data_IF_330680568604
#
_entry.id   IF_330680568604
#
_cell.length_a   1.000
_cell.length_b   1.000
_cell.length_c   1.000
_cell.angle_alpha   90.00
_cell.angle_beta   90.00
_cell.angle_gamma   90.00
#
_symmetry.space_group_name_H-M   'P 1'
#
loop_
_entity.id
_entity.type
_entity.pdbx_description
1 polymer ?
#
# COMPACT_ATOMS: atom_id res chain seq x y z
N UNK A 1 4.79 8.57 61.72
CA UNK A 1 4.94 8.67 60.39
C UNK A 1 5.86 7.72 60.01
N UNK A 2 6.33 6.85 60.32
CA UNK A 2 7.11 5.89 59.40
C UNK A 2 6.34 4.63 58.80
N UNK A 3 4.55 3.94 58.90
CA UNK A 3 4.22 3.50 59.04
C UNK A 3 3.41 3.97 57.67
N UNK A 4 2.70 4.78 57.55
CA UNK A 4 2.23 5.34 56.10
C UNK A 4 2.73 5.30 55.41
N UNK A 5 4.52 5.65 55.35
CA UNK A 5 5.32 5.90 54.31
C UNK A 5 5.83 4.59 53.54
N UNK A 6 5.97 3.29 54.16
CA UNK A 6 5.95 1.98 53.85
C UNK A 6 4.76 1.13 53.15
N UNK A 7 3.51 1.79 53.41
CA UNK A 7 2.35 1.80 53.01
C UNK A 7 2.12 2.36 51.43
N UNK A 8 2.60 3.62 51.48
CA UNK A 8 2.63 4.66 50.23
C UNK A 8 3.35 3.49 49.12
N UNK A 9 4.86 3.28 49.46
CA UNK A 9 6.06 2.68 49.13
C UNK A 9 5.32 1.26 48.38
N UNK A 10 5.19 0.12 48.73
CA UNK A 10 4.00 -0.91 48.83
C UNK A 10 2.95 -1.10 48.11
N UNK A 11 2.01 0.03 47.74
CA UNK A 11 1.24 0.24 47.05
C UNK A 11 1.71 0.59 45.69
N UNK A 12 2.65 1.86 45.78
CA UNK A 12 3.51 1.95 44.26
C UNK A 12 4.14 0.95 43.43
N UNK A 13 4.54 0.23 44.20
CA UNK A 13 5.09 -0.95 43.33
C UNK A 13 4.57 -2.05 43.19
N UNK A 14 3.15 -2.14 44.17
CA UNK A 14 1.77 -3.13 43.63
C UNK A 14 1.27 -2.33 41.89
N UNK A 15 1.08 -1.02 42.10
CA UNK A 15 0.68 -0.58 41.03
C UNK A 15 1.76 -0.46 39.81
N UNK A 16 2.66 -0.20 40.22
CA UNK A 16 3.45 0.34 38.86
C UNK A 16 3.73 -1.46 38.06
N UNK A 17 3.77 -3.04 39.15
CA UNK A 17 3.88 -4.28 38.84
C UNK A 17 2.90 -4.58 38.05
N UNK A 18 1.81 -4.14 38.37
CA UNK A 18 0.46 -3.93 37.74
C UNK A 18 0.39 -3.11 36.22
N UNK A 19 0.82 -1.88 36.24
CA UNK A 19 1.17 -1.49 34.65
C UNK A 19 2.11 -1.91 33.60
N UNK A 20 3.37 -2.60 34.58
CA UNK A 20 4.37 -3.48 33.76
C UNK A 20 3.67 -4.93 33.32
N UNK A 21 2.87 -5.69 33.78
CA UNK A 21 1.79 -6.53 33.44
C UNK A 21 0.81 -6.40 32.60
N UNK A 22 0.32 -5.20 32.43
CA UNK A 22 -1.02 -4.80 31.04
C UNK A 22 0.11 -4.50 30.30
N UNK A 23 1.22 -3.59 30.36
CA UNK A 23 1.76 -2.87 28.60
C UNK A 23 2.58 -4.26 28.41
N UNK A 24 3.27 -5.65 29.28
CA UNK A 24 3.98 -6.36 29.12
C UNK A 24 2.84 -7.31 27.76
N UNK A 25 1.85 -6.90 28.78
CA UNK A 25 0.49 -8.10 27.78
C UNK A 25 0.05 -7.43 26.76
N UNK A 26 -0.35 -5.88 27.08
CA UNK A 26 -0.84 -5.78 25.63
C UNK A 26 0.43 -5.70 24.59
N UNK A 27 1.64 -5.62 25.01
CA UNK A 27 2.67 -5.95 23.85
C UNK A 27 2.81 -6.94 23.41
N UNK A 28 2.98 -8.43 24.10
CA UNK A 28 3.01 -9.39 23.85
C UNK A 28 1.61 -10.06 22.39
N UNK A 29 0.42 -9.59 22.96
CA UNK A 29 -1.13 -9.61 22.54
C UNK A 29 -0.28 -9.14 21.11
N UNK A 30 -0.08 -7.94 21.32
CA UNK A 30 0.25 -7.27 19.62
C UNK A 30 1.35 -8.18 18.88
N UNK A 31 2.01 -8.53 19.19
CA UNK A 31 3.25 -9.52 18.75
C UNK A 31 2.77 -10.26 18.22
N UNK A 32 2.24 -11.01 19.52
CA UNK A 32 1.60 -12.86 18.97
C UNK A 32 0.38 -12.41 17.80
N UNK A 33 0.20 -11.55 17.68
CA UNK A 33 -1.08 -11.08 16.35
C UNK A 33 -0.37 -10.68 15.19
N UNK A 34 0.78 -10.07 15.25
CA UNK A 34 1.50 -9.67 14.25
C UNK A 34 2.72 -10.76 13.96
N UNK A 35 2.77 -11.74 14.43
CA UNK A 35 3.28 -13.57 14.02
C UNK A 35 2.38 -14.15 12.83
N UNK A 36 1.04 -13.52 12.87
CA UNK A 36 0.06 -13.99 11.75
C UNK A 36 1.02 -13.53 10.59
N UNK A 37 1.81 -12.29 10.27
CA UNK A 37 1.45 -12.18 8.90
C UNK A 37 2.39 -12.86 8.05
N UNK A 38 2.42 -12.95 7.07
CA UNK A 38 3.28 -13.75 6.44
C UNK A 38 4.64 -12.98 6.14
N UNK A 39 5.54 -12.67 7.09
CA UNK A 39 7.09 -11.68 6.82
C UNK A 39 7.69 -12.52 6.00
N UNK A 40 8.36 -11.68 4.88
CA UNK A 40 9.05 -11.15 3.74
C UNK A 40 10.59 -10.84 3.93
N UNK A 41 11.54 -11.24 4.03
CA UNK A 41 12.74 -10.58 4.37
C UNK A 41 13.24 -10.06 2.49
N UNK A 42 13.59 -8.85 2.86
CA UNK A 42 14.10 -7.53 1.93
C UNK A 42 15.83 -7.48 2.09
N UNK A 43 16.42 -8.37 1.39
CA UNK A 43 17.40 -7.34 1.12
C UNK A 43 17.50 -6.00 0.96
N UNK A 44 18.50 -5.06 1.45
CA UNK A 44 17.85 -3.61 1.71
C UNK A 44 19.27 -3.27 0.65
N UNK A 45 20.44 -3.84 1.08
CA UNK A 45 21.30 -3.59 -0.10
C UNK A 45 21.40 -3.92 -1.54
N UNK A 46 20.14 -4.76 -2.05
CA UNK A 46 19.73 -4.73 -3.26
C UNK A 46 18.66 -4.55 -3.65
N UNK A 47 18.27 -3.65 -3.35
CA UNK A 47 17.17 -3.09 -3.32
C UNK A 47 16.91 -1.75 -4.70
N UNK A 48 18.21 -1.74 -5.10
CA UNK A 48 18.44 -0.85 -6.19
C UNK A 48 17.98 0.02 -6.42
N UNK A 49 18.60 1.16 -5.10
CA UNK A 49 18.68 2.45 -4.97
C UNK A 49 20.20 2.76 -5.35
N UNK A 50 20.01 3.68 -6.01
CA UNK A 50 21.58 4.51 -6.54
C UNK A 50 22.05 5.57 -5.45
N UNK A 51 23.29 5.70 -5.45
CA UNK A 51 24.14 5.98 -4.41
C UNK A 51 23.99 8.01 -4.73
N UNK A 52 23.83 8.03 -6.02
CA UNK A 52 23.25 9.35 -6.30
C UNK A 52 21.54 9.68 -5.77
N UNK A 53 21.18 8.92 -6.13
CA UNK A 53 19.26 8.90 -5.61
C UNK A 53 19.69 9.00 -3.60
N UNK A 54 19.87 8.21 -3.23
CA UNK A 54 20.12 7.72 -1.77
C UNK A 54 20.61 9.33 -1.49
N UNK A 55 21.94 10.18 -1.34
CA UNK A 55 22.27 10.94 -1.69
C UNK A 55 21.44 12.56 -1.60
N UNK A 56 20.80 12.42 -2.92
CA UNK A 56 19.54 13.34 -3.00
C UNK A 56 18.63 13.42 -2.46
N UNK A 57 17.91 12.28 -1.99
CA UNK A 57 16.97 12.06 -1.09
C UNK A 57 16.90 11.72 0.63
N UNK A 58 18.02 12.01 0.48
CA UNK A 58 18.73 11.90 2.32
C UNK A 58 17.78 13.15 3.26
N UNK A 59 17.60 14.16 2.46
CA UNK A 59 16.97 15.29 3.13
C UNK A 59 15.32 15.09 3.56
N UNK A 60 15.12 14.30 2.91
CA UNK A 60 13.48 13.49 3.31
C UNK A 60 13.62 12.78 3.84
N UNK A 61 14.56 11.83 4.22
CA UNK A 61 14.38 10.60 5.05
C UNK A 61 13.30 10.49 6.32
N UNK A 62 13.88 11.81 6.83
CA UNK A 62 13.11 11.67 8.46
C UNK A 62 11.39 12.05 7.89
N UNK A 63 10.91 12.69 6.94
CA UNK A 63 9.70 13.02 6.49
C UNK A 63 9.11 12.49 5.69
N UNK A 64 9.61 11.67 4.86
CA UNK A 64 8.72 11.12 3.60
C UNK A 64 9.18 9.37 3.60
N UNK A 65 8.16 9.00 4.28
CA UNK A 65 8.49 7.36 4.01
C UNK A 65 7.72 6.73 2.71
N UNK A 66 8.36 6.19 1.80
CA UNK A 66 7.70 5.66 0.84
C UNK A 66 7.28 3.82 1.08
N UNK A 67 5.98 3.32 0.63
CA UNK A 67 6.36 1.44 0.82
C UNK A 67 5.74 1.36 -0.47
N UNK A 68 5.85 0.53 -1.04
CA UNK A 68 5.11 -0.44 -2.29
C UNK A 68 3.96 -0.92 -1.68
N UNK A 69 2.57 -1.00 -1.77
CA UNK A 69 1.84 -1.88 -2.41
C UNK A 69 1.44 -2.85 -3.82
N UNK A 70 1.38 -4.15 -3.93
CA UNK A 70 1.68 -4.93 -4.57
C UNK A 70 -0.17 -5.73 -4.60
N UNK A 71 -0.78 -5.37 -5.44
CA UNK A 71 -2.11 -6.54 -5.47
C UNK A 71 -1.57 -7.52 -6.80
N UNK A 72 -1.26 -8.76 -6.44
CA UNK A 72 -1.07 -9.68 -7.21
C UNK A 72 -2.04 -10.87 -7.81
N UNK A 73 -1.99 -10.94 -8.74
CA UNK A 73 -2.73 -12.16 -9.99
C UNK A 73 -2.09 -13.08 -10.10
N UNK A 74 -2.44 -13.62 -8.78
CA UNK A 74 -2.38 -14.95 -8.63
C UNK A 74 -2.65 -16.19 -8.39
N UNK A 75 -3.20 -17.15 -8.38
CA UNK A 75 -3.83 -18.72 -7.66
C UNK A 75 -2.60 -19.18 -6.36
N UNK A 76 -3.28 -19.12 -5.35
CA UNK A 76 -2.25 -19.53 -3.91
C UNK A 76 -1.20 -20.78 -4.30
N UNK A 77 -0.06 -20.40 -4.11
CA UNK A 77 1.38 -20.66 -4.62
C UNK A 77 1.81 -20.94 -5.62
N UNK A 78 1.07 -20.00 -6.69
CA UNK A 78 1.94 -19.92 -7.48
C UNK A 78 2.53 -18.05 -7.96
N UNK A 79 3.55 -18.01 -8.64
CA UNK A 79 4.07 -17.11 -8.96
C UNK A 79 3.08 -15.53 -9.83
N UNK A 80 2.51 -15.16 -9.07
CA UNK A 80 2.04 -13.88 -10.06
C UNK A 80 2.24 -12.86 -10.16
N UNK A 81 1.50 -11.97 -11.27
CA UNK A 81 1.83 -10.67 -11.87
C UNK A 81 1.50 -9.78 -10.59
N UNK A 82 2.30 -8.27 -10.32
CA UNK A 82 1.58 -7.20 -9.56
C UNK A 82 1.20 -6.56 -10.75
N UNK A 83 -0.53 -7.09 -10.43
CA UNK A 83 -1.51 -6.09 -11.59
C UNK A 83 -1.74 -4.55 -11.03
N UNK A 84 -1.44 -4.45 -9.48
CA UNK A 84 -1.85 -3.28 -8.72
C UNK A 84 -0.53 -2.83 -8.58
N UNK A 85 0.23 -2.02 -8.89
CA UNK A 85 1.30 -1.48 -8.10
C UNK A 85 1.36 0.21 -7.72
N UNK A 86 1.09 0.10 -6.26
CA UNK A 86 0.58 2.16 -5.58
C UNK A 86 2.13 1.71 -4.64
N UNK A 87 2.73 2.82 -4.69
CA UNK A 87 3.29 3.85 -3.50
C UNK A 87 2.90 4.24 -2.82
N UNK A 88 2.71 3.57 -1.58
CA UNK A 88 2.03 5.04 -0.40
C UNK A 88 3.21 5.41 0.06
N UNK A 89 2.70 7.28 0.10
CA UNK A 89 3.80 7.95 1.10
C UNK A 89 3.17 8.09 1.78
N UNK A 90 3.91 8.48 3.12
CA UNK A 90 3.67 9.13 4.56
C UNK A 90 4.25 10.45 4.46
N UNK A 91 3.79 11.17 3.70
CA UNK A 91 4.39 12.98 4.33
C UNK A 91 4.00 13.18 5.02
N UNK A 92 5.22 13.64 6.26
CA UNK A 92 5.04 14.13 7.85
C UNK A 92 5.05 15.52 7.61
N UNK A 93 6.21 15.90 6.71
CA UNK A 93 5.92 17.80 6.64
C UNK A 93 4.75 18.28 6.18
N UNK A 94 4.15 17.47 5.13
CA UNK A 94 3.18 18.04 4.12
C UNK A 94 1.43 18.15 5.20
N UNK A 95 1.83 16.82 5.93
CA UNK A 95 0.76 16.01 6.50
C UNK A 95 -0.62 15.39 5.91
N UNK A 96 0.48 14.90 4.33
CA UNK A 96 -0.27 13.90 3.72
C UNK A 96 -0.08 12.80 3.41
N UNK A 97 -1.02 11.83 2.85
CA UNK A 97 -1.26 10.78 2.57
C UNK A 97 -1.27 10.20 1.01
N UNK A 98 -0.01 9.86 0.59
CA UNK A 98 -0.45 9.83 -1.16
C UNK A 98 -0.45 8.19 -1.80
N UNK A 99 -1.19 8.24 -2.31
CA UNK A 99 -1.02 6.93 -3.46
C UNK A 99 -0.92 7.10 -5.22
N UNK A 100 0.43 6.44 -5.34
CA UNK A 100 0.85 6.69 -6.55
C UNK A 100 0.98 5.98 -7.23
N UNK A 101 -0.07 5.64 -8.21
CA UNK A 101 -0.35 4.58 -8.66
C UNK A 101 1.24 4.33 -10.30
N UNK A 102 1.66 3.35 -10.59
CA UNK A 102 3.02 2.97 -11.53
C UNK A 102 1.80 1.46 -12.34
N UNK A 103 1.56 2.37 -13.60
CA UNK A 103 1.35 1.59 -14.42
C UNK A 103 1.39 0.05 -14.66
N UNK A 104 0.68 -1.01 -14.67
CA UNK A 104 1.18 -2.16 -15.04
C UNK A 104 2.14 -2.63 -16.65
N UNK A 105 1.67 -2.13 -17.18
CA UNK A 105 2.41 -2.36 -18.52
C UNK A 105 3.52 -1.57 -19.10
N UNK A 106 4.14 -0.35 -17.71
CA UNK A 106 4.90 1.10 -18.01
C UNK A 106 6.14 -0.16 -18.93
N UNK A 107 6.87 0.08 -19.96
CA UNK A 107 7.71 -0.89 -20.33
C UNK A 107 9.32 -0.09 -19.68
N UNK A 108 9.77 -1.09 -19.04
CA UNK A 108 10.85 -0.48 -18.02
C UNK A 108 12.24 -1.63 -18.18
N UNK A 109 13.63 -1.25 -17.76
CA UNK A 109 13.92 -2.35 -17.87
C UNK A 109 14.30 -3.13 -16.13
N UNK A 110 14.23 -4.41 -16.56
CA UNK A 110 13.95 -5.24 -15.47
C UNK A 110 15.49 -5.97 -15.42
N UNK A 111 16.23 -5.74 -13.73
CA UNK A 111 17.75 -6.41 -13.31
C UNK A 111 17.46 -7.66 -14.06
N UNK A 112 18.74 -8.09 -14.75
CA UNK A 112 18.85 -9.56 -15.40
C UNK A 112 17.84 -10.49 -16.20
N UNK A 113 16.70 -9.38 -16.95
CA UNK A 113 15.96 -9.76 -17.53
C UNK A 113 15.20 -8.93 -18.83
N UNK A 114 15.90 -7.54 -18.87
CA UNK A 114 16.35 -6.54 -20.36
C UNK A 114 14.90 -5.62 -19.93
N UNK A 115 14.00 -5.75 -21.11
CA UNK A 115 13.61 -4.65 -20.70
C UNK A 115 11.35 -5.20 -21.02
N UNK A 116 11.11 -4.90 -20.26
CA UNK A 116 9.72 -5.70 -20.41
C UNK A 116 8.52 -5.08 -19.83
N UNK A 117 7.38 -5.42 -19.15
CA UNK A 117 6.45 -4.95 -18.41
C UNK A 117 6.99 -4.47 -17.03
N UNK A 118 6.49 -3.98 -16.35
CA UNK A 118 6.88 -3.48 -15.14
C UNK A 118 6.16 -4.45 -13.74
N UNK A 119 5.17 -5.13 -14.30
CA UNK A 119 4.42 -5.80 -13.76
C UNK A 119 4.77 -7.75 -13.26
N UNK A 120 5.52 -7.86 -14.81
CA UNK A 120 6.41 -8.98 -14.57
C UNK A 120 7.56 -9.13 -13.34
N UNK A 121 8.01 -7.99 -13.47
CA UNK A 121 9.49 -8.09 -11.79
C UNK A 121 8.84 -8.86 -10.64
N UNK A 122 7.63 -8.33 -10.67
CA UNK A 122 7.13 -9.33 -9.26
C UNK A 122 7.28 -10.90 -9.78
N UNK A 123 6.83 -11.32 -11.06
CA UNK A 123 5.78 -12.70 -11.53
C UNK A 123 8.00 -13.44 -11.33
N UNK A 124 8.82 -12.36 -11.53
CA UNK A 124 10.48 -12.87 -11.55
C UNK A 124 11.35 -13.32 -10.78
N UNK A 125 10.92 -12.34 -9.82
CA UNK A 125 11.84 -12.37 -8.47
C UNK A 125 10.78 -11.66 -7.09
N UNK A 126 10.01 -11.69 -7.05
CA UNK A 126 8.70 -11.22 -6.05
C UNK A 126 8.77 -10.06 -5.77
N UNK A 127 8.99 -9.49 -4.31
CA UNK A 127 8.87 -8.20 -3.55
C UNK A 127 9.83 -8.12 -3.90
N UNK A 128 11.43 -8.28 -4.13
CA UNK A 128 12.66 -7.79 -3.75
C UNK A 128 13.04 -7.27 -5.50
N UNK A 129 12.61 -8.19 -6.65
CA UNK A 129 12.72 -7.67 -7.70
C UNK A 129 11.98 -6.50 -8.04
N UNK A 130 10.52 -6.30 -7.66
CA UNK A 130 9.58 -5.68 -8.49
C UNK A 130 9.61 -4.39 -7.73
N UNK A 131 10.46 -4.23 -6.30
CA UNK A 131 10.92 -2.82 -5.28
C UNK A 131 12.39 -2.24 -6.45
N UNK A 132 12.97 -3.18 -6.05
CA UNK A 132 14.60 -2.97 -6.82
C UNK A 132 13.77 -2.44 -8.88
N UNK A 133 13.19 -2.89 -9.47
CA UNK A 133 12.75 -2.28 -11.10
C UNK A 133 12.59 -0.86 -10.23
N UNK A 134 11.24 -0.39 -9.89
CA UNK A 134 10.90 0.75 -9.11
C UNK A 134 11.74 1.76 -8.92
N UNK A 135 13.03 1.51 -7.89
CA UNK A 135 13.81 2.40 -7.34
C UNK A 135 14.88 2.47 -8.46
N UNK A 136 15.40 1.65 -9.59
CA UNK A 136 16.07 1.69 -10.65
C UNK A 136 15.43 2.57 -11.72
N UNK A 137 14.49 2.56 -12.26
CA UNK A 137 13.74 3.20 -12.79
C UNK A 137 12.52 4.53 -13.13
N UNK A 138 12.54 4.49 -11.46
CA UNK A 138 12.19 5.96 -10.96
C UNK A 138 12.87 6.70 -10.48
N UNK A 139 14.00 6.44 -9.93
CA UNK A 139 14.92 6.58 -8.82
C UNK A 139 13.97 7.37 -7.69
N UNK A 140 13.59 6.02 -7.05
CA UNK A 140 12.96 5.80 -5.51
C UNK A 140 13.64 5.46 -4.68
N UNK A 141 13.57 5.33 -3.26
CA UNK A 141 13.92 4.96 -2.26
C UNK A 141 13.07 4.35 -1.63
N UNK A 142 12.02 3.33 -2.13
CA UNK A 142 11.42 2.02 -1.31
C UNK A 142 12.36 0.92 -0.88
N UNK A 143 12.26 0.49 0.49
CA UNK A 143 13.16 -0.56 1.14
C UNK A 143 11.51 -1.70 1.78
N UNK A 144 10.22 -1.09 1.82
CA UNK A 144 9.34 -1.97 2.37
C UNK A 144 8.55 -1.94 1.33
N UNK A 145 7.67 -3.23 1.50
CA UNK A 145 6.23 -3.50 0.83
C UNK A 145 5.35 -3.98 1.61
N UNK A 146 3.85 -3.70 1.24
CA UNK A 146 2.70 -5.05 1.52
C UNK A 146 2.11 -5.35 0.36
N UNK A 147 2.13 -6.18 -0.18
CA UNK A 147 1.03 -7.47 -1.23
C UNK A 147 -0.06 -7.80 -0.68
N UNK A 148 -1.21 -7.91 -1.38
CA UNK A 148 -2.37 -8.97 -1.33
C UNK A 148 -2.77 -9.63 -2.69
N UNK A 149 -3.40 -10.41 -1.99
CA UNK A 149 -3.67 -11.53 -3.32
C UNK A 149 -4.58 -10.74 -3.82
N UNK A 150 -5.21 -11.02 -5.18
CA UNK A 150 -6.57 -10.96 -5.48
C UNK A 150 -7.54 -11.91 -4.70
N UNK A 151 -7.07 -13.05 -4.57
CA UNK A 151 -7.91 -13.69 -4.16
C UNK A 151 -8.09 -14.03 -2.61
N UNK A 152 -7.19 -13.29 -1.71
CA UNK A 152 -7.67 -12.51 -0.62
C UNK A 152 -8.04 -11.42 -0.06
N UNK A 153 -7.80 -10.63 -1.04
CA UNK A 153 -8.80 -9.25 -1.03
C UNK A 153 -10.40 -9.12 -0.75
N UNK A 154 -10.93 -9.54 -1.52
CA UNK A 154 -12.44 -9.65 -1.43
C UNK A 154 -12.68 -10.35 0.12
N UNK A 155 -12.19 -11.64 0.67
CA UNK A 155 -12.16 -11.35 2.50
C UNK A 155 -11.95 -10.49 3.04
N UNK A 156 -10.75 -9.86 2.77
CA UNK A 156 -10.08 -8.81 3.81
C UNK A 156 -11.68 -7.07 3.35
N UNK A 157 -11.93 -7.30 2.37
CA UNK A 157 -13.34 -5.98 2.42
C UNK A 157 -14.55 -6.46 2.93
N UNK A 158 -14.64 -8.05 2.68
CA UNK A 158 -15.71 -8.70 3.84
C UNK A 158 -15.58 -8.55 5.23
N UNK A 159 -14.57 -8.35 5.89
CA UNK A 159 -13.99 -8.56 7.35
C UNK A 159 -14.47 -7.01 7.58
N UNK A 160 -14.21 -5.83 6.65
CA UNK A 160 -14.51 -4.87 7.49
C UNK A 160 -16.25 -4.50 7.16
N UNK A 161 -17.01 -5.18 6.68
CA UNK A 161 -18.52 -5.24 6.56
C UNK A 161 -18.28 -4.52 4.93
N UNK A 162 -17.44 -4.38 3.67
CA UNK A 162 -17.95 -3.85 2.55
C UNK A 162 -17.50 -2.37 2.84
N UNK A 163 -17.28 -2.06 1.29
CA UNK A 163 -16.84 -0.39 0.77
C UNK A 163 -17.78 0.19 -0.41
N UNK A 164 -18.47 1.31 0.30
CA UNK A 164 -19.25 2.23 -0.20
C UNK A 164 -18.59 3.12 -1.17
N UNK A 165 -19.18 2.76 -2.57
CA UNK A 165 -18.85 3.09 -3.50
C UNK A 165 -19.63 3.67 -4.60
N UNK A 166 -20.11 4.65 -5.44
CA UNK A 166 -20.56 5.60 -6.40
C UNK A 166 -20.61 4.64 -8.16
N UNK A 167 -21.32 3.89 -8.43
CA UNK A 167 -21.54 2.78 -9.45
C UNK A 167 -22.11 3.88 -10.47
N UNK A 168 -21.45 3.78 -11.20
CA UNK A 168 -21.97 4.62 -12.68
C UNK A 168 -22.92 3.35 -13.43
N UNK A 169 -23.65 3.97 -14.80
CA UNK A 169 -24.34 3.43 -15.54
C UNK A 169 -23.34 2.45 -16.06
N UNK A 170 -22.27 2.87 -16.46
CA UNK A 170 -21.47 2.10 -17.48
C UNK A 170 -20.70 1.29 -16.67
N UNK A 171 -20.87 1.29 -15.31
CA UNK A 171 -20.11 0.17 -14.55
C UNK A 171 -21.21 -1.29 -13.93
N UNK A 172 -22.31 -0.56 -14.01
CA UNK A 172 -23.43 -1.62 -13.79
C UNK A 172 -23.21 -3.16 -13.88
N UNK A 173 -23.14 -3.39 -15.84
CA UNK A 173 -22.87 -4.39 -16.33
C UNK A 173 -21.97 -5.52 -16.00
N UNK A 174 -20.65 -4.79 -14.81
CA UNK A 174 -19.43 -5.71 -14.93
C UNK A 174 -20.03 -6.31 -13.31
N UNK A 175 -20.80 -5.33 -12.72
CA UNK A 175 -20.90 -5.82 -11.58
C UNK A 175 -21.55 -6.41 -11.04
N UNK A 176 -21.87 -7.76 -10.59
CA UNK A 176 -22.80 -9.04 -10.41
C UNK A 176 -23.64 -8.49 -8.85
N UNK A 177 -25.30 -8.29 -9.54
CA UNK A 177 -26.13 -8.12 -8.60
C UNK A 177 -26.48 -6.52 -7.98
N UNK A 178 -25.79 -6.03 -9.13
CA UNK A 178 -26.17 -4.48 -9.14
C UNK A 178 -26.71 -4.10 -10.71
N UNK A 179 -28.20 -3.88 -10.39
CA UNK A 179 -29.12 -3.27 -11.60
C UNK A 179 -29.13 -2.06 -12.20
N UNK A 180 -28.76 -1.02 -11.53
CA UNK A 180 -28.93 0.60 -11.17
C UNK A 180 -27.18 1.07 -10.96
N UNK A 181 -27.35 2.29 -11.46
CA UNK A 181 -26.54 3.14 -11.48
C UNK A 181 -26.19 3.79 -9.90
N UNK A 182 -25.85 4.23 -8.87
CA UNK A 182 -25.63 4.39 -7.59
C UNK A 182 -24.52 4.28 -6.40
N UNK A 183 -25.36 4.63 -5.57
CA UNK A 183 -24.18 4.29 -4.51
C UNK A 183 -24.42 2.62 -3.40
N UNK A 184 -23.15 2.15 -3.62
CA UNK A 184 -23.59 0.74 -3.35
C UNK A 184 -22.40 0.53 -2.07
N UNK A 185 -22.96 -0.55 -0.53
CA UNK A 185 -21.70 -0.68 -0.26
C UNK A 185 -21.29 -2.60 -0.67
N UNK A 186 -20.87 -2.49 -1.56
CA UNK A 186 -19.97 -3.21 -2.23
C UNK A 186 -19.78 -4.54 -1.21
N UNK A 187 -19.87 -5.80 -1.28
CA UNK A 187 -19.26 -6.83 -1.05
C UNK A 187 -17.44 -7.11 -1.73
N UNK A 188 -17.07 -7.93 -0.70
CA UNK A 188 -15.59 -8.32 -1.40
C UNK A 188 -15.21 -8.62 -2.80
N UNK A 189 -16.33 -9.54 -3.27
CA UNK A 189 -16.33 -10.27 -4.65
C UNK A 189 -16.79 -9.05 -5.62
N UNK A 190 -17.35 -8.36 -5.21
CA UNK A 190 -18.30 -6.68 -5.83
C UNK A 190 -16.96 -6.02 -6.17
N UNK A 191 -16.46 -5.97 -5.17
CA UNK A 191 -14.76 -4.84 -5.08
C UNK A 191 -14.02 -5.08 -5.91
N UNK A 192 -14.04 -6.48 -5.86
CA UNK A 192 -12.96 -7.03 -6.91
C UNK A 192 -13.85 -7.04 -8.53
N UNK A 193 -14.93 -7.25 -8.65
CA UNK A 193 -15.23 -7.02 -10.08
C UNK A 193 -15.21 -5.19 -10.39
N UNK A 194 -15.35 -4.63 -9.13
CA UNK A 194 -15.29 -3.13 -9.90
C UNK A 194 -13.81 -2.95 -10.34
N UNK A 195 -12.65 -3.38 -9.42
CA UNK A 195 -11.62 -2.69 -9.53
C UNK A 195 -10.81 -3.67 -10.88
N UNK A 196 -11.55 -4.42 -11.34
CA UNK A 196 -11.13 -5.18 -12.87
C UNK A 196 -11.64 -4.85 -14.11
N UNK A 197 -12.78 -3.99 -14.10
CA UNK A 197 -13.33 -3.23 -15.29
C UNK A 197 -12.62 -2.50 -16.24
N UNK A 198 -12.31 -3.25 -17.03
CA UNK A 198 -11.85 -2.56 -18.01
C UNK A 198 -12.33 -1.99 -19.52
N UNK A 199 -13.48 -2.04 -19.51
CA UNK A 199 -13.99 -2.13 -20.49
C UNK A 199 -15.61 -1.18 -20.90
N UNK A 200 -15.41 -0.05 -19.36
CA UNK A 200 -15.42 1.24 -19.48
C UNK A 200 -14.96 2.63 -20.08
N UNK A 201 -15.89 3.30 -20.32
CA UNK A 201 -14.75 4.38 -20.50
C UNK A 201 -13.43 4.33 -20.03
N UNK A 202 -12.56 5.08 -21.25
CA UNK A 202 -10.89 5.04 -20.03
C UNK A 202 -10.11 4.26 -20.12
N UNK A 203 -10.53 2.90 -20.03
CA UNK A 203 -9.66 1.67 -20.52
C UNK A 203 -8.73 1.44 -19.05
N UNK A 204 -7.44 0.97 -19.46
CA UNK A 204 -6.54 0.42 -18.37
C UNK A 204 -6.62 1.79 -16.91
N UNK A 205 -6.53 2.91 -17.50
CA UNK A 205 -6.38 4.04 -16.87
C UNK A 205 -7.18 4.05 -15.59
N UNK A 206 -8.53 4.42 -16.04
CA UNK A 206 -9.69 3.81 -15.14
C UNK A 206 -9.58 2.81 -14.23
N UNK A 207 -9.25 1.97 -14.88
CA UNK A 207 -8.93 0.56 -14.11
C UNK A 207 -8.30 0.72 -12.54
N UNK A 208 -6.94 1.88 -12.74
CA UNK A 208 -6.03 2.10 -11.86
C UNK A 208 -6.93 3.16 -10.98
N UNK A 209 -7.78 3.88 -11.23
CA UNK A 209 -8.29 4.83 -10.36
C UNK A 209 -9.65 3.92 -9.65
N UNK A 210 -10.11 2.80 -10.51
CA UNK A 210 -11.01 2.48 -9.45
C UNK A 210 -9.95 1.55 -8.41
N UNK A 211 -8.91 1.10 -8.61
CA UNK A 211 -7.74 0.18 -7.29
C UNK A 211 -7.79 1.15 -6.52
N UNK A 212 -7.20 2.30 -6.52
CA UNK A 212 -7.34 3.17 -5.46
C UNK A 212 -7.79 3.71 -5.00
N UNK A 213 -9.56 3.77 -5.41
CA UNK A 213 -10.72 4.06 -5.19
C UNK A 213 -11.05 3.05 -4.07
N UNK A 214 -11.18 1.71 -4.43
CA UNK A 214 -10.82 0.40 -3.53
C UNK A 214 -10.09 1.04 -2.25
N UNK A 215 -9.05 1.27 -2.38
CA UNK A 215 -8.23 1.18 -1.46
C UNK A 215 -8.47 2.23 -0.44
N UNK A 216 -8.98 3.37 -1.26
CA UNK A 216 -8.83 4.80 -0.43
C UNK A 216 -10.84 4.96 0.75
N UNK A 217 -11.31 3.64 0.27
CA UNK A 217 -12.30 3.14 0.92
C UNK A 217 -12.01 2.00 1.69
N UNK A 218 -11.15 1.10 1.51
CA UNK A 218 -11.01 0.64 2.72
C UNK A 218 -10.31 1.06 4.02
N UNK A 219 -9.37 2.11 3.27
CA UNK A 219 -8.63 3.16 4.36
C UNK A 219 -9.59 4.29 5.31
N UNK A 220 -10.70 4.50 4.79
CA UNK A 220 -11.57 5.07 5.60
C UNK A 220 -12.18 3.94 6.03
N UNK A 221 -12.43 2.98 5.69
CA UNK A 221 -13.27 1.92 6.89
C UNK A 221 -12.42 1.61 7.99
N UNK A 222 -11.39 1.83 7.82
CA UNK A 222 -9.89 1.11 9.24
C UNK A 222 -9.71 2.68 9.92
N UNK A 223 -9.72 3.62 9.29
CA UNK A 223 -10.37 5.05 10.03
C UNK A 223 -11.43 5.01 10.91
N UNK A 224 -12.52 4.52 10.33
CA UNK A 224 -13.71 4.49 11.00
C UNK A 224 -14.32 3.52 11.96
N UNK A 225 -13.25 2.46 11.93
CA UNK A 225 -13.52 1.53 12.94
C UNK A 225 -13.09 1.68 14.57
N UNK A 226 -13.83 1.60 15.27
CA UNK A 226 -13.69 1.81 16.83
C UNK A 226 -12.19 1.33 17.39
N UNK A 227 -11.46 1.80 18.05
CA UNK A 227 -9.97 1.43 18.43
C UNK A 227 -9.97 0.15 19.23
N UNK A 228 -11.08 -0.48 20.05
CA UNK A 228 -11.46 -1.84 20.91
C UNK A 228 -11.83 -2.64 19.87
N UNK A 229 -11.69 -2.78 18.52
CA UNK A 229 -12.46 -3.29 17.23
C UNK A 229 -10.84 -3.88 16.58
N UNK A 230 -9.74 -3.30 16.80
CA UNK A 230 -8.75 -3.34 16.25
C UNK A 230 -8.36 -4.40 15.94
N UNK A 231 -7.95 -4.96 17.62
CA UNK A 231 -7.57 -6.09 17.77
C UNK A 231 -7.75 -7.70 17.02
N UNK A 232 -9.63 -7.71 17.32
CA UNK A 232 -10.55 -8.53 16.18
C UNK A 232 -10.01 -8.33 14.36
N UNK A 233 -10.37 -7.34 13.87
CA UNK A 233 -10.08 -7.09 12.72
C UNK A 233 -8.58 -7.66 12.31
N UNK A 234 -7.93 -7.28 12.76
CA UNK A 234 -6.31 -7.32 12.64
C UNK A 234 -6.36 -8.96 12.50
N UNK A 235 -6.46 -9.38 13.77
CA UNK A 235 -6.06 -10.69 13.59
C UNK A 235 -6.39 -11.48 12.64
N UNK A 236 -7.78 -10.92 11.61
CA UNK A 236 -8.34 -12.04 10.50
C UNK A 236 -7.70 -11.40 9.34
N UNK A 237 -7.28 -10.39 9.36
CA UNK A 237 -6.73 -9.93 8.06
C UNK A 237 -5.24 -9.55 7.52
N UNK A 238 -4.25 -9.71 9.41
CA UNK A 238 -2.90 -9.68 8.97
C UNK A 238 -2.47 -11.24 8.28
N UNK A 239 -3.48 -12.41 7.99
CA UNK A 239 -2.89 -13.64 7.79
C UNK A 239 -2.84 -13.43 6.36
N UNK A 240 -3.59 -12.83 5.51
CA UNK A 240 -4.24 -12.19 4.21
C UNK A 240 -2.76 -11.58 3.69
N UNK A 241 -2.21 -11.00 4.35
CA UNK A 241 -1.00 -9.83 3.78
C UNK A 241 0.21 -10.49 4.16
N UNK A 242 1.47 -10.47 2.69
CA UNK A 242 2.72 -11.02 2.96
C UNK A 242 3.08 -8.85 3.38
N UNK A 243 4.52 -9.01 3.90
CA UNK A 243 5.39 -7.85 4.21
C UNK A 243 6.77 -7.93 4.70
N UNK A 244 7.52 -6.67 4.23
CA UNK A 244 8.69 -6.90 4.95
C UNK A 244 8.43 -6.48 6.59
N UNK A 245 7.76 -5.60 6.88
CA UNK A 245 7.60 -4.68 8.10
C UNK A 245 7.25 -5.79 8.99
N UNK A 246 8.18 -5.89 10.19
CA UNK A 246 7.95 -5.54 11.37
C UNK A 246 7.03 -5.22 12.18
N UNK A 247 6.31 -5.39 13.31
CA UNK A 247 5.60 -5.40 14.54
C UNK A 247 5.82 -3.66 14.54
N UNK A 248 7.14 -3.59 15.08
CA UNK A 248 7.20 -2.05 15.46
C UNK A 248 7.26 -1.41 14.83
N UNK A 249 7.63 -1.45 13.43
CA UNK A 249 7.77 -0.79 12.12
C UNK A 249 6.25 -0.29 11.71
N UNK A 250 5.01 -1.68 11.57
CA UNK A 250 3.84 -1.28 11.30
C UNK A 250 3.52 -0.06 12.54
N UNK A 251 3.56 -0.34 13.94
CA UNK A 251 3.30 0.33 15.00
C UNK A 251 3.87 2.08 14.73
N UNK A 252 4.64 2.38 14.66
CA UNK A 252 5.16 3.38 14.23
C UNK A 252 4.54 3.99 13.19
N UNK A 253 4.96 3.67 11.95
CA UNK A 253 4.13 4.28 10.68
C UNK A 253 2.59 4.57 11.55
N UNK A 254 1.85 3.67 11.86
CA UNK A 254 0.35 4.33 12.05
C UNK A 254 0.31 5.08 13.27
N UNK A 255 1.43 5.29 14.10
CA UNK A 255 1.33 6.36 15.15
C UNK A 255 1.94 7.43 14.36
N UNK A 256 2.66 7.90 13.24
CA UNK A 256 2.89 8.86 12.49
C UNK A 256 1.23 9.46 11.76
N UNK A 257 0.93 8.56 11.11
CA UNK A 257 -0.31 8.67 10.52
C UNK A 257 -1.31 9.23 11.54
N UNK A 258 -1.31 8.81 12.51
CA UNK A 258 -2.80 9.27 13.68
C UNK A 258 -2.02 10.58 14.13
N UNK A 259 -0.76 10.59 14.36
CA UNK A 259 0.22 12.19 14.74
C UNK A 259 -0.46 13.46 13.67
N UNK A 260 -0.67 12.97 12.44
CA UNK A 260 -0.69 13.94 11.49
C UNK A 260 -2.09 14.15 11.39
N UNK A 261 -3.24 13.39 11.99
CA UNK A 261 -4.63 13.60 11.96
C UNK A 261 -5.36 13.75 10.06
N UNK A 262 -4.52 13.10 9.46
CA UNK A 262 -5.04 12.59 8.14
C UNK A 262 -6.29 12.31 7.95
N UNK A 263 -7.07 12.41 7.02
CA UNK A 263 -8.47 11.85 6.75
C UNK A 263 -8.62 11.58 5.58
N UNK A 264 -7.99 12.12 4.80
CA UNK A 264 -7.97 12.02 2.67
C UNK A 264 -6.60 11.14 2.49
N UNK A 265 -6.80 11.13 1.30
CA UNK A 265 -5.36 10.12 0.82
C UNK A 265 -5.76 11.01 -0.96
N UNK A 266 -4.71 11.45 -0.95
CA UNK A 266 -4.40 11.87 -2.46
C UNK A 266 -3.86 10.82 -3.32
N UNK A 267 -4.23 11.16 -4.50
CA UNK A 267 -4.12 10.01 -5.27
C UNK A 267 -3.50 10.76 -6.49
N UNK A 268 -2.28 9.82 -7.44
CA UNK A 268 -2.33 10.31 -8.32
C UNK A 268 -2.04 8.66 -9.24
N UNK A 269 -1.25 9.01 -10.86
CA UNK A 269 -0.92 7.94 -11.85
C UNK A 269 0.16 8.39 -12.30
N UNK A 270 1.05 7.70 -12.33
CA UNK A 270 2.14 8.02 -13.26
C UNK A 270 2.38 6.72 -14.30
N UNK A 271 3.19 6.67 -15.41
CA UNK A 271 3.32 8.22 -16.23
C UNK A 271 1.86 8.22 -16.56
N UNK A 272 2.00 10.14 -16.70
CA UNK A 272 0.84 11.32 -16.86
C UNK A 272 0.76 10.78 -18.37
N UNK A 273 -0.45 11.07 -18.62
CA UNK A 273 -1.20 10.58 -20.27
C UNK A 273 -0.48 11.77 -21.49
N UNK A 274 0.24 12.47 -21.62
CA UNK A 274 1.22 13.56 -21.89
C UNK A 274 2.50 12.99 -22.21
N UNK A 275 3.11 12.47 -20.85
CA UNK A 275 4.27 11.73 -21.02
C UNK A 275 4.38 9.77 -21.69
N UNK A 276 3.22 9.63 -21.96
CA UNK A 276 3.23 8.26 -22.44
C UNK A 276 2.22 7.97 -23.44
N UNK A 277 2.64 6.47 -24.27
CA UNK A 277 2.24 6.33 -25.35
C UNK A 277 2.25 4.42 -24.58
N UNK A 278 0.78 4.29 -25.75
CA UNK A 278 1.09 2.31 -25.98
C UNK A 278 1.04 2.17 -27.10
N UNK A 279 2.23 1.04 -27.32
CA UNK A 279 2.97 1.01 -28.68
C UNK A 279 2.62 -0.82 -28.26
N UNK A 280 2.72 -1.70 -29.74
CA UNK A 280 3.02 -3.25 -29.79
C UNK A 280 4.34 -3.06 -30.19
N UNK A 281 5.29 -3.71 -29.19
CA UNK A 281 6.14 -4.18 -29.88
C UNK A 281 6.36 -5.80 -30.03
N UNK A 282 7.25 -6.31 -30.84
CA UNK A 282 6.81 -7.82 -31.14
C UNK A 282 5.78 -8.64 -30.53
N UNK A 283 4.56 -7.96 -30.96
CA UNK A 283 3.33 -8.55 -30.82
C UNK A 283 2.76 -7.85 -29.75
N UNK A 284 3.48 -7.73 -28.50
CA UNK A 284 2.94 -7.27 -26.99
C UNK A 284 2.69 -6.28 -27.34
N UNK A 285 1.87 -5.91 -26.18
CA UNK A 285 1.59 -4.44 -25.46
C UNK A 285 2.51 -3.88 -24.73
N UNK A 286 3.04 -2.60 -24.61
CA UNK A 286 3.67 -1.75 -23.72
C UNK A 286 3.55 -0.39 -23.72
N UNK A 287 3.50 0.44 -22.68
CA UNK A 287 3.69 1.86 -22.24
C UNK A 287 4.75 2.14 -22.21
N UNK A 288 5.32 2.76 -23.35
CA UNK A 288 6.28 2.94 -23.27
C UNK A 288 5.89 4.85 -22.81
N UNK A 289 7.34 5.52 -21.76
CA UNK A 289 7.05 6.73 -21.90
C UNK A 289 8.24 7.48 -21.75
N UNK A 290 8.18 9.00 -21.58
CA UNK A 290 9.45 9.86 -21.36
C UNK A 290 9.64 9.50 -19.97
N UNK A 291 10.99 9.18 -19.66
CA UNK A 291 11.53 8.30 -18.31
C UNK A 291 11.93 10.01 -17.47
N UNK A 292 12.58 10.94 -18.15
CA UNK A 292 13.46 12.20 -17.14
C UNK A 292 12.03 12.80 -16.97
N UNK A 293 10.84 13.28 -17.79
CA UNK A 293 9.60 14.07 -17.10
C UNK A 293 8.65 13.14 -16.22
N UNK A 294 8.67 11.91 -16.67
CA UNK A 294 7.79 11.14 -15.70
C UNK A 294 8.37 11.03 -14.11
N UNK A 295 9.94 10.69 -14.03
CA UNK A 295 10.71 10.63 -12.80
C UNK A 295 10.82 12.12 -12.02
N UNK A 296 10.81 13.09 -13.35
CA UNK A 296 10.74 14.39 -12.42
C UNK A 296 9.30 15.11 -11.81
N UNK A 297 8.22 14.15 -12.19
CA UNK A 297 7.15 14.81 -12.04
C UNK A 297 6.49 13.80 -10.93
N UNK A 298 7.66 12.63 -10.93
CA UNK A 298 6.98 12.04 -9.53
C UNK A 298 7.71 12.73 -8.55
N UNK A 299 8.53 13.33 -8.25
CA UNK A 299 10.22 13.42 -7.65
C UNK A 299 9.06 14.66 -6.83
N UNK A 300 8.45 15.70 -7.78
CA UNK A 300 7.99 16.66 -7.67
C UNK A 300 6.37 16.37 -6.62
N UNK A 301 6.34 15.70 -7.16
CA UNK A 301 4.67 15.30 -6.22
C UNK A 301 4.87 14.18 -5.12
N UNK A 302 5.94 13.30 -4.97
CA UNK A 302 6.10 12.40 -3.86
C UNK A 302 7.05 12.95 -2.96
N UNK A 303 8.29 14.11 -3.15
CA UNK A 303 8.85 14.40 -1.69
C UNK A 303 8.56 16.05 -1.90
N UNK A 304 8.35 16.66 -2.67
CA UNK A 304 8.25 18.02 -2.59
C UNK A 304 6.66 18.80 -2.64
N UNK A 305 5.65 18.01 -2.87
CA UNK A 305 4.24 17.80 -2.60
C UNK A 305 4.01 19.22 -4.02
N UNK A 306 4.44 19.11 -5.21
CA UNK A 306 4.01 19.55 -6.07
C UNK A 306 3.49 19.12 -6.91
N UNK A 307 2.36 19.84 -7.65
CA UNK A 307 1.74 19.41 -9.21
C UNK A 307 1.74 19.92 -10.03
N UNK A 308 2.37 20.21 -10.98
CA UNK A 308 2.99 20.59 -12.59
C UNK A 308 1.95 20.60 -13.37
N UNK A 309 0.62 20.00 -13.03
CA UNK A 309 0.06 19.05 -14.33
C UNK A 309 -1.32 19.68 -13.81
#
# INVERSE_FOLDING_TARGET
MKKRSKISLIVLGITLSVLLIIVGGVYWYGSHLFNKIEKVEIDTNDVGIKEEVQEKLSEYSDSVINIALFGIDAQDGEAGRSDSIIIATIDTTHKKLKLTSIMRDSYVTIADRGQDKINHAYAFGGAQLAIKTLNENFDLNIEDFVAVNFTTMPKIIDKLGGVTIDITSEEVSHIPGIDSAGTYTLTGEQALAYSRIRYASGGDYVRTDRQRTVLNKVFEKILATNVSQYPGLLSEILPMVKTSLDYSEILNLGNEVLKMGVTNLEQERFPRDEYCEGKMISGIYYLTFDKEQTVQQLHDYIFDDIKSW
#
